data_IF_507181437374
#
_entry.id   IF_507181437374
#
_cell.length_a   1.000
_cell.length_b   1.000
_cell.length_c   1.000
_cell.angle_alpha   90.00
_cell.angle_beta   90.00
_cell.angle_gamma   90.00
#
_symmetry.space_group_name_H-M   'P 1'
#
loop_
_entity.id
_entity.type
_entity.pdbx_description
1 polymer ?
#
# COMPACT_ATOMS: atom_id res chain seq x y z
N UNK A 1 -30.44 -49.28 33.97
CA UNK A 1 -29.38 -49.00 32.59
C UNK A 1 -29.23 -48.46 31.56
N UNK A 2 -29.07 -47.09 30.88
CA UNK A 2 -29.10 -46.82 29.41
C UNK A 2 -27.40 -46.85 29.34
N UNK A 3 -27.24 -46.91 28.11
CA UNK A 3 -25.40 -46.95 27.55
C UNK A 3 -25.17 -45.37 27.84
N UNK A 4 -23.48 -45.11 27.72
CA UNK A 4 -22.95 -43.70 27.59
C UNK A 4 -22.55 -43.62 26.07
N UNK A 5 -23.45 -42.69 25.66
CA UNK A 5 -23.08 -41.46 24.46
C UNK A 5 -21.64 -40.98 24.68
N UNK A 6 -20.58 -41.96 24.46
CA UNK A 6 -19.34 -40.34 23.64
C UNK A 6 -19.31 -40.49 22.44
N UNK A 7 -19.08 -38.72 21.86
CA UNK A 7 -18.95 -38.55 20.68
C UNK A 7 -18.87 -36.93 20.48
N UNK A 8 -17.32 -36.81 21.30
CA UNK A 8 -16.77 -35.22 21.02
C UNK A 8 -15.84 -35.49 19.38
N UNK A 9 -16.15 -34.74 18.70
CA UNK A 9 -15.52 -34.61 17.72
C UNK A 9 -13.58 -34.56 17.65
N UNK A 10 -12.67 -34.70 17.01
CA UNK A 10 -11.53 -34.50 17.07
C UNK A 10 -11.35 -33.04 16.79
N UNK A 11 -10.52 -32.16 18.57
CA UNK A 11 -10.00 -31.46 18.50
C UNK A 11 -9.02 -30.95 17.78
N UNK A 12 -8.96 -30.43 16.27
CA UNK A 12 -7.87 -30.65 15.87
C UNK A 12 -6.56 -29.04 16.76
N UNK A 13 -5.69 -29.56 17.19
CA UNK A 13 -4.94 -29.01 18.12
C UNK A 13 -4.24 -27.82 17.00
N UNK A 14 -4.71 -26.60 17.37
CA UNK A 14 -4.09 -25.24 16.85
C UNK A 14 -2.84 -25.15 17.81
N UNK A 15 -1.76 -24.63 17.56
CA UNK A 15 -0.96 -24.34 17.19
C UNK A 15 -0.35 -23.25 18.52
N UNK A 16 -0.61 -23.85 19.92
CA UNK A 16 -0.58 -22.52 21.13
C UNK A 16 0.92 -21.64 21.13
N UNK A 17 0.52 -20.73 21.24
CA UNK A 17 1.38 -19.80 20.96
C UNK A 17 2.64 -19.83 22.22
N UNK A 18 2.68 -20.81 23.30
CA UNK A 18 3.79 -21.30 24.10
C UNK A 18 4.66 -21.97 23.32
N UNK A 19 4.33 -22.37 22.01
CA UNK A 19 5.46 -23.24 21.44
C UNK A 19 6.48 -22.35 20.88
N UNK A 20 6.56 -20.72 20.89
CA UNK A 20 7.27 -19.65 20.67
C UNK A 20 8.72 -20.26 22.06
N UNK A 21 8.33 -20.86 22.89
CA UNK A 21 9.33 -20.23 23.91
C UNK A 21 11.27 -20.85 24.01
N UNK A 22 10.98 -22.00 22.83
CA UNK A 22 11.99 -22.55 22.53
C UNK A 22 12.76 -22.81 21.48
N UNK A 23 12.43 -21.63 20.73
CA UNK A 23 13.60 -21.67 19.86
C UNK A 23 14.32 -19.82 20.09
N UNK A 24 15.75 -20.04 20.92
CA UNK A 24 16.24 -18.84 21.00
C UNK A 24 17.19 -18.41 19.43
N UNK A 25 17.02 -16.89 19.65
CA UNK A 25 17.70 -16.97 18.25
C UNK A 25 19.02 -17.30 17.54
N UNK A 26 20.31 -17.37 18.70
CA UNK A 26 21.33 -18.75 18.25
C UNK A 26 20.76 -19.77 17.32
N UNK A 27 19.67 -20.25 18.27
CA UNK A 27 19.30 -21.64 17.41
C UNK A 27 18.38 -21.57 15.85
N UNK A 28 17.81 -20.62 15.81
CA UNK A 28 17.17 -20.09 14.75
C UNK A 28 17.83 -20.07 13.56
N UNK A 29 19.23 -19.27 14.07
CA UNK A 29 20.41 -18.34 12.86
C UNK A 29 21.04 -19.89 12.47
N UNK A 30 21.49 -20.61 13.35
CA UNK A 30 22.15 -22.18 13.53
C UNK A 30 21.51 -23.00 12.19
N UNK A 31 20.16 -22.99 11.97
CA UNK A 31 19.82 -23.86 11.00
C UNK A 31 19.09 -23.04 9.60
N UNK A 32 19.47 -21.55 9.79
CA UNK A 32 19.04 -21.03 8.51
C UNK A 32 19.84 -21.73 7.51
N UNK A 33 19.36 -22.06 5.93
CA UNK A 33 19.54 -22.72 5.19
C UNK A 33 19.52 -21.46 3.72
N UNK A 34 20.65 -21.39 3.10
CA UNK A 34 19.89 -19.75 2.18
C UNK A 34 20.12 -21.37 1.00
N UNK A 35 19.15 -21.15 0.16
CA UNK A 35 18.85 -21.68 -1.34
C UNK A 35 18.42 -20.51 -2.62
N UNK A 36 19.15 -21.21 -3.44
CA UNK A 36 19.38 -20.03 -4.76
C UNK A 36 18.74 -20.67 -5.51
N UNK A 37 17.25 -19.88 -5.87
CA UNK A 37 16.64 -20.18 -7.24
C UNK A 37 16.60 -19.46 -8.53
N UNK A 38 16.83 -19.75 -9.98
CA UNK A 38 16.71 -19.45 -10.86
C UNK A 38 15.57 -18.73 -12.25
N UNK A 39 14.68 -19.06 -11.28
CA UNK A 39 13.15 -18.55 -11.88
C UNK A 39 12.00 -18.43 -10.91
N UNK A 40 10.99 -18.11 -11.49
CA UNK A 40 9.79 -17.55 -10.80
C UNK A 40 9.15 -18.98 -10.44
N UNK A 41 9.28 -20.17 -11.33
CA UNK A 41 8.53 -21.12 -11.58
C UNK A 41 9.18 -22.28 -10.38
N UNK A 42 10.46 -22.23 -9.82
CA UNK A 42 10.97 -22.55 -9.28
C UNK A 42 11.03 -22.17 -7.59
N UNK A 43 10.85 -21.26 -7.65
CA UNK A 43 10.81 -20.16 -6.34
C UNK A 43 9.32 -20.30 -5.81
N UNK A 44 7.96 -20.46 -6.59
CA UNK A 44 7.05 -20.97 -6.31
C UNK A 44 6.78 -22.73 -6.28
N UNK A 45 7.38 -23.60 -6.53
CA UNK A 45 7.66 -25.16 -6.40
C UNK A 45 8.25 -24.96 -4.76
N UNK A 46 9.70 -24.27 -4.40
CA UNK A 46 9.74 -24.46 -3.28
C UNK A 46 9.14 -23.68 -2.33
N UNK A 47 8.78 -22.37 -2.30
CA UNK A 47 7.27 -21.91 -1.32
C UNK A 47 6.05 -23.12 -0.93
N UNK A 48 5.80 -23.90 -1.95
CA UNK A 48 4.45 -24.65 -1.59
C UNK A 48 5.13 -25.55 -1.04
N UNK A 49 6.77 -26.42 -1.66
CA UNK A 49 7.40 -27.15 -0.84
C UNK A 49 7.65 -27.21 0.42
N UNK A 50 7.99 -25.91 0.81
CA UNK A 50 8.17 -26.02 2.59
C UNK A 50 6.81 -25.05 2.93
N UNK A 51 6.30 -25.13 2.35
CA UNK A 51 4.54 -24.18 3.28
C UNK A 51 4.21 -24.25 4.84
N UNK A 52 4.93 -25.46 5.20
CA UNK A 52 4.71 -26.12 6.58
C UNK A 52 5.43 -24.76 7.38
N UNK A 53 6.81 -24.82 7.04
CA UNK A 53 7.91 -23.93 7.66
C UNK A 53 7.83 -22.02 7.10
N UNK A 54 6.95 -21.98 6.31
CA UNK A 54 6.60 -20.51 6.05
C UNK A 54 5.38 -20.46 6.90
N UNK A 55 4.00 -21.14 7.31
CA UNK A 55 3.23 -21.09 8.33
C UNK A 55 3.84 -21.37 9.93
N UNK A 56 4.74 -21.51 10.20
CA UNK A 56 6.04 -21.60 11.29
C UNK A 56 5.90 -20.60 11.80
N UNK A 57 6.59 -20.38 13.77
CA UNK A 57 6.53 -19.15 14.05
C UNK A 57 7.49 -18.09 13.54
N UNK A 58 8.01 -18.66 12.67
CA UNK A 58 9.53 -17.73 12.27
C UNK A 58 9.27 -17.28 10.78
N UNK A 59 8.17 -17.48 10.07
CA UNK A 59 7.61 -17.53 8.89
C UNK A 59 7.65 -15.86 7.77
N UNK A 60 7.26 -14.52 9.04
CA UNK A 60 7.98 -13.73 8.35
C UNK A 60 9.41 -13.22 8.32
N UNK A 61 10.02 -13.93 9.60
CA UNK A 61 11.39 -13.57 9.63
C UNK A 61 12.11 -14.09 8.41
N UNK A 62 11.64 -15.44 8.25
CA UNK A 62 12.10 -16.18 6.48
C UNK A 62 12.32 -15.27 5.61
N UNK A 63 11.46 -14.45 5.32
CA UNK A 63 10.39 -14.03 4.33
C UNK A 63 11.38 -12.62 4.09
N UNK A 64 12.03 -12.23 5.33
CA UNK A 64 12.43 -10.98 5.25
C UNK A 64 13.78 -11.30 5.14
N UNK A 65 14.45 -12.30 5.51
CA UNK A 65 15.72 -12.82 5.13
C UNK A 65 15.85 -12.99 3.59
N UNK A 66 14.79 -13.33 3.15
CA UNK A 66 14.73 -13.88 1.81
C UNK A 66 14.68 -12.78 0.82
N UNK A 67 14.21 -11.60 1.33
CA UNK A 67 14.30 -10.37 0.62
C UNK A 67 15.29 -9.78 0.55
N UNK A 68 16.10 -9.61 1.95
CA UNK A 68 17.19 -9.08 2.27
C UNK A 68 18.47 -9.53 1.87
N UNK A 69 18.47 -10.67 1.16
CA UNK A 69 19.59 -11.64 0.55
C UNK A 69 19.22 -11.71 -0.88
N UNK A 70 17.70 -11.39 -1.62
CA UNK A 70 17.73 -11.70 -2.70
C UNK A 70 18.46 -10.24 -3.57
N UNK A 71 18.03 -8.95 -2.79
CA UNK A 71 18.52 -7.54 -3.05
C UNK A 71 19.83 -7.18 -2.38
N UNK A 72 20.42 -8.20 -1.47
CA UNK A 72 22.04 -7.96 -0.76
C UNK A 72 21.77 -6.37 0.06
N UNK A 73 22.84 -6.98 1.02
CA UNK A 73 22.88 -5.96 1.87
C UNK A 73 23.65 -4.47 2.06
N UNK A 74 24.27 -4.82 0.92
CA UNK A 74 24.90 -3.39 0.32
C UNK A 74 24.26 -2.71 -0.53
N UNK A 75 23.62 -3.04 -1.19
CA UNK A 75 22.64 -2.09 -2.53
C UNK A 75 21.58 -1.67 -0.97
N UNK A 76 21.16 -2.70 -0.16
CA UNK A 76 20.06 -1.82 1.38
C UNK A 76 20.55 -0.56 1.59
N UNK A 77 22.30 -0.83 2.36
CA UNK A 77 23.12 0.15 2.52
C UNK A 77 23.15 1.18 1.96
N UNK A 78 23.00 1.24 0.70
CA UNK A 78 23.33 2.54 -0.04
C UNK A 78 22.17 2.99 -0.46
N UNK A 79 21.15 2.19 -0.36
CA UNK A 79 19.83 3.35 -0.73
C UNK A 79 18.97 3.94 0.51
N UNK A 80 19.80 3.26 1.65
CA UNK A 80 19.25 4.31 3.18
C UNK A 80 20.31 5.27 3.62
N UNK A 81 19.66 6.41 3.56
CA UNK A 81 20.20 7.78 3.52
C UNK A 81 20.73 7.76 4.39
N UNK A 82 20.42 7.45 5.75
CA UNK A 82 20.85 7.35 7.39
C UNK A 82 21.14 5.99 7.56
N UNK A 83 22.42 5.42 8.00
CA UNK A 83 22.97 4.54 8.29
C UNK A 83 23.25 3.93 9.49
N UNK A 84 22.50 5.14 9.94
CA UNK A 84 22.23 4.88 11.62
C UNK A 84 20.13 4.24 12.00
N UNK A 85 20.12 4.40 10.64
CA UNK A 85 18.35 3.78 10.98
C UNK A 85 18.15 2.07 10.87
N UNK A 86 17.83 1.79 11.73
CA UNK A 86 17.81 0.48 11.40
C UNK A 86 16.29 -0.07 10.64
N UNK A 87 16.28 -1.19 9.76
CA UNK A 87 15.40 -1.97 9.34
C UNK A 87 13.98 -1.81 10.29
N UNK A 88 14.43 -2.62 11.59
CA UNK A 88 13.56 -2.98 12.76
C UNK A 88 13.98 -2.46 13.92
N UNK A 89 12.73 -1.73 14.14
CA UNK A 89 13.20 -0.61 15.80
C UNK A 89 13.23 -1.89 16.74
N UNK A 90 14.24 -1.88 17.43
CA UNK A 90 14.88 -2.53 18.53
C UNK A 90 14.27 -2.65 19.88
N UNK A 91 13.11 -1.66 20.19
CA UNK A 91 12.44 -1.75 21.15
C UNK A 91 11.26 -1.90 21.14
N UNK A 92 10.38 -2.10 19.94
CA UNK A 92 8.97 -1.94 19.45
C UNK A 92 8.65 -3.00 18.07
N UNK A 93 10.19 -3.18 17.52
CA UNK A 93 9.94 -4.57 16.81
C UNK A 93 9.29 -3.92 15.44
N UNK A 94 9.09 -2.82 15.10
CA UNK A 94 8.14 -2.15 14.39
C UNK A 94 9.33 -1.95 13.05
N UNK A 95 8.52 -2.28 11.63
CA UNK A 95 10.19 -1.70 10.43
C UNK A 95 9.94 -0.65 10.19
N UNK A 96 10.84 -0.02 10.06
CA UNK A 96 10.98 1.28 9.15
C UNK A 96 10.34 1.36 8.04
N UNK A 97 10.75 2.84 7.34
CA UNK A 97 9.80 3.17 6.29
C UNK A 97 10.86 2.67 5.13
N UNK A 98 11.88 2.34 5.15
CA UNK A 98 13.04 2.15 3.99
C UNK A 98 12.63 0.54 4.28
N UNK A 99 11.67 -0.59 5.53
CA UNK A 99 11.33 -1.72 5.44
C UNK A 99 10.37 -1.78 4.39
N UNK A 100 9.62 -1.18 4.56
CA UNK A 100 7.93 -1.13 4.01
C UNK A 100 8.25 -0.86 2.23
N UNK A 101 8.86 0.39 2.11
CA UNK A 101 9.31 0.67 0.55
C UNK A 101 9.74 -0.62 -0.16
N UNK A 102 10.89 -1.74 0.77
CA UNK A 102 11.99 -2.36 0.42
C UNK A 102 10.78 -3.24 -0.03
N UNK A 103 9.81 -3.84 1.02
CA UNK A 103 9.36 -4.86 0.30
C UNK A 103 8.01 -4.79 -0.59
N UNK A 104 7.24 -3.57 -1.00
CA UNK A 104 6.41 -3.10 -1.66
C UNK A 104 6.63 -2.53 -2.84
N UNK A 105 8.01 -2.52 -3.57
CA UNK A 105 8.75 -1.94 -4.52
C UNK A 105 10.29 -2.26 -4.80
N UNK A 106 11.00 -2.51 -3.98
CA UNK A 106 12.37 -3.51 -3.99
C UNK A 106 13.60 -2.71 -3.63
N UNK A 107 13.11 -1.20 -3.23
CA UNK A 107 13.67 -0.03 -2.98
C UNK A 107 13.63 0.33 -1.59
N UNK A 108 14.92 0.65 -0.93
CA UNK A 108 15.11 0.83 0.82
C UNK A 108 15.14 2.16 1.27
N UNK A 109 14.41 3.14 0.32
CA UNK A 109 14.51 4.20 0.65
C UNK A 109 13.47 4.90 1.41
N UNK A 110 13.69 5.66 2.38
CA UNK A 110 12.82 6.50 3.64
C UNK A 110 11.93 6.98 2.83
N UNK A 111 12.13 7.73 2.17
CA UNK A 111 10.94 8.62 1.34
C UNK A 111 9.79 7.72 0.70
N UNK A 112 8.81 8.87 1.00
CA UNK A 112 7.57 7.70 0.31
C UNK A 112 7.02 8.75 -1.12
N UNK A 113 7.54 9.43 -2.05
CA UNK A 113 7.24 10.20 -2.75
C UNK A 113 7.83 9.90 -4.12
N UNK A 114 7.83 9.96 -5.21
CA UNK A 114 8.22 9.40 -6.51
C UNK A 114 9.43 10.38 -6.88
N UNK A 115 10.28 9.57 -7.33
CA UNK A 115 11.60 10.67 -8.12
C UNK A 115 12.66 11.12 -7.08
N UNK A 116 14.12 11.26 -7.25
CA UNK A 116 14.93 12.06 -6.72
C UNK A 116 14.53 13.71 -6.34
N UNK A 117 14.36 13.95 -4.76
CA UNK A 117 14.13 15.30 -4.34
C UNK A 117 15.41 16.30 -4.22
N UNK A 118 15.34 17.83 -4.79
CA UNK A 118 16.87 18.07 -4.12
C UNK A 118 16.16 19.44 -2.81
N UNK A 119 16.42 19.58 -1.94
CA UNK A 119 16.31 20.50 -0.88
C UNK A 119 17.48 20.80 -0.42
N UNK A 120 18.12 22.53 -0.37
CA UNK A 120 19.33 23.05 -0.13
C UNK A 120 20.20 22.34 -0.11
N UNK A 121 20.66 22.08 -1.80
CA UNK A 121 21.60 21.05 -2.40
C UNK A 121 21.86 19.70 -1.34
N UNK A 122 20.87 18.88 -0.65
CA UNK A 122 20.66 17.77 -0.51
C UNK A 122 19.77 17.04 -1.30
N UNK A 123 20.36 16.12 -2.51
CA UNK A 123 19.68 15.25 -2.65
C UNK A 123 18.98 14.15 -1.53
N UNK A 124 17.24 13.98 -1.69
CA UNK A 124 16.89 12.85 -1.59
C UNK A 124 16.03 11.99 -1.94
N UNK A 125 16.86 10.58 -2.01
CA UNK A 125 16.32 9.77 -2.26
C UNK A 125 14.62 9.45 -1.93
N UNK A 126 13.87 8.85 -3.65
CA UNK A 126 12.61 8.80 -3.43
C UNK A 126 12.40 7.30 -4.53
N UNK A 127 11.09 7.03 -4.30
CA UNK A 127 10.81 6.14 -5.40
C UNK A 127 11.01 6.26 -6.55
N UNK A 128 11.55 5.32 -7.23
CA UNK A 128 11.86 5.25 -9.24
C UNK A 128 11.02 4.10 -9.50
N UNK A 129 10.78 3.24 -8.66
CA UNK A 129 9.95 2.31 -9.50
C UNK A 129 7.93 2.27 -9.08
N UNK A 130 7.43 2.58 -9.75
CA UNK A 130 6.06 2.25 -9.17
C UNK A 130 6.00 1.05 -8.78
N UNK A 131 5.36 0.02 -7.74
CA UNK A 131 4.50 -0.83 -7.43
C UNK A 131 3.56 -1.24 -8.27
N UNK A 132 3.11 -2.56 -8.13
CA UNK A 132 2.23 -3.20 -8.62
C UNK A 132 1.03 -2.87 -7.20
N UNK A 133 1.42 -3.32 -5.98
CA UNK A 133 0.87 -2.62 -4.61
C UNK A 133 1.44 -1.51 -4.04
N UNK A 134 0.17 -0.62 -4.04
CA UNK A 134 -0.12 0.72 -3.27
C UNK A 134 0.13 0.58 -1.61
N UNK A 135 0.33 1.84 -1.33
CA UNK A 135 0.56 1.24 0.22
C UNK A 135 -0.54 3.07 0.86
N UNK A 136 -1.12 3.03 1.46
CA UNK A 136 -1.93 4.05 1.76
C UNK A 136 -1.67 3.89 3.50
N UNK A 137 -1.58 5.08 4.39
CA UNK A 137 -1.11 5.00 5.45
C UNK A 137 -2.26 6.25 6.54
N UNK A 138 -2.22 6.34 7.81
CA UNK A 138 -3.44 6.84 8.55
C UNK A 138 -2.80 8.56 8.31
N UNK A 139 -1.53 8.46 8.64
CA UNK A 139 -0.54 9.86 8.26
C UNK A 139 -1.46 10.50 6.72
N UNK A 140 -1.82 10.05 5.63
CA UNK A 140 -2.87 10.49 4.72
C UNK A 140 -4.02 11.10 5.08
N UNK A 141 -4.80 10.19 5.74
CA UNK A 141 -5.85 10.41 6.18
C UNK A 141 -5.59 12.07 7.02
N UNK A 142 -4.57 11.61 7.88
CA UNK A 142 -4.56 13.03 8.54
C UNK A 142 -4.08 14.22 7.88
N UNK A 143 -3.96 14.34 6.62
CA UNK A 143 -2.93 15.09 5.62
C UNK A 143 -1.78 15.81 5.69
N UNK A 144 -0.81 14.68 6.52
CA UNK A 144 0.78 15.13 6.85
C UNK A 144 1.06 14.82 5.18
N UNK A 145 0.15 14.01 4.65
CA UNK A 145 0.89 13.53 3.65
C UNK A 145 0.23 13.83 2.29
N UNK A 146 0.74 15.05 1.43
CA UNK A 146 -0.14 15.30 0.29
C UNK A 146 0.10 14.71 -1.26
N UNK A 147 1.27 14.15 -0.65
CA UNK A 147 1.94 13.51 -2.38
C UNK A 147 2.46 12.39 -2.61
N UNK A 148 1.08 11.53 -2.32
CA UNK A 148 1.41 9.55 -2.17
C UNK A 148 1.18 9.37 -3.00
N UNK A 149 1.09 9.54 -4.75
CA UNK A 149 0.14 9.03 -5.60
C UNK A 149 1.45 7.38 -5.83
N UNK A 150 1.42 6.05 -4.94
CA UNK A 150 2.12 4.98 -4.61
C UNK A 150 0.74 4.14 -5.32
N UNK A 151 -0.19 4.89 -5.92
CA UNK A 151 -1.09 3.19 -6.82
C UNK A 151 -1.52 3.77 -7.92
N UNK A 152 -1.54 3.32 -8.80
CA UNK A 152 -1.39 3.22 -10.60
C UNK A 152 -0.46 4.54 -11.11
N UNK A 153 -0.21 4.55 -12.63
CA UNK A 153 0.63 5.34 -13.52
C UNK A 153 -0.22 6.47 -13.15
N UNK A 154 0.07 7.83 -13.21
CA UNK A 154 -0.31 8.89 -13.00
C UNK A 154 -1.32 9.23 -14.23
N UNK A 155 -2.39 9.42 -13.89
CA UNK A 155 -3.98 8.91 -14.84
C UNK A 155 -3.41 10.76 -15.13
N UNK A 156 -3.56 10.48 -16.81
CA UNK A 156 -3.98 12.01 -17.78
C UNK A 156 -4.36 13.12 -17.00
N UNK A 157 -5.30 12.89 -16.37
CA UNK A 157 -6.36 13.76 -15.59
C UNK A 157 -5.33 13.71 -14.34
N UNK A 158 -4.65 13.27 -13.34
CA UNK A 158 -4.41 13.83 -12.35
C UNK A 158 -2.95 14.23 -12.86
N UNK A 159 -2.10 13.97 -14.17
CA UNK A 159 -0.96 14.54 -14.38
C UNK A 159 -1.56 16.29 -14.91
N UNK A 160 -2.83 16.54 -15.74
CA UNK A 160 -3.17 17.63 -16.04
C UNK A 160 -3.14 18.23 -14.47
N UNK A 161 -3.98 17.82 -13.41
CA UNK A 161 -4.32 18.33 -11.75
C UNK A 161 -2.92 18.98 -11.51
N UNK A 162 -2.38 18.18 -11.57
CA UNK A 162 -0.82 18.04 -10.79
C UNK A 162 0.08 19.16 -11.44
N UNK A 163 -0.21 19.51 -12.50
CA UNK A 163 0.18 20.26 -14.04
C UNK A 163 -0.36 21.86 -13.51
N UNK A 164 -1.82 21.74 -13.95
CA UNK A 164 -2.44 22.36 -13.38
C UNK A 164 -2.02 23.55 -11.98
N UNK A 165 -2.12 22.67 -10.84
CA UNK A 165 -2.05 23.37 -9.35
C UNK A 165 -0.16 23.80 -9.54
N UNK A 166 0.37 23.24 -9.94
CA UNK A 166 1.82 23.97 -9.68
C UNK A 166 1.82 25.37 -10.74
N UNK A 167 0.61 26.11 -12.03
CA UNK A 167 0.10 26.87 -11.92
C UNK A 167 -0.42 28.16 -11.05
N UNK A 168 -0.93 27.74 -10.34
CA UNK A 168 -2.38 28.24 -9.46
C UNK A 168 -2.12 27.94 -8.15
N UNK A 169 -0.90 28.99 -7.50
CA UNK A 169 -0.05 28.47 -6.44
C UNK A 169 -1.37 29.18 -5.25
N UNK A 170 -2.10 30.15 -5.77
CA UNK A 170 -3.77 30.54 -4.76
C UNK A 170 -4.63 29.62 -4.41
N UNK A 171 -4.78 28.44 -5.13
CA UNK A 171 -5.84 27.29 -5.75
C UNK A 171 -6.92 28.13 -5.26
N UNK A 172 -7.05 28.92 -6.52
CA UNK A 172 -8.60 29.60 -6.54
C UNK A 172 -9.42 28.87 -8.07
N UNK A 173 -8.49 27.81 -8.21
CA UNK A 173 -9.24 26.98 -9.93
C UNK A 173 -8.82 27.45 -10.90
N UNK A 174 -8.27 28.46 -11.00
CA UNK A 174 -7.59 29.39 -12.31
C UNK A 174 -6.19 29.47 -12.53
N UNK A 175 -5.89 29.57 -13.90
CA UNK A 175 -5.01 30.15 -14.18
C UNK A 175 -5.11 31.06 -15.30
N UNK A 176 -3.79 32.52 -15.30
CA UNK A 176 -4.16 33.33 -16.22
C UNK A 176 -3.48 32.42 -17.22
N UNK A 177 -4.29 33.66 -18.95
CA UNK A 177 -4.47 32.95 -20.25
C UNK A 177 -2.74 33.03 -20.66
N UNK A 178 -2.12 33.83 -20.30
CA UNK A 178 -0.66 33.63 -20.27
C UNK A 178 0.04 32.25 -19.79
N UNK A 179 -0.16 31.88 -18.61
CA UNK A 179 0.31 30.56 -18.83
C UNK A 179 -0.64 29.21 -18.96
N UNK A 180 -1.16 29.24 -19.96
CA UNK A 180 -2.14 28.19 -20.67
C UNK A 180 -1.21 27.20 -21.78
N UNK A 181 -0.66 27.89 -22.38
CA UNK A 181 0.58 27.74 -22.97
C UNK A 181 1.83 26.82 -22.48
N UNK A 182 2.24 27.58 -21.55
CA UNK A 182 3.05 26.59 -21.02
C UNK A 182 2.49 25.38 -19.87
N UNK A 183 1.48 25.43 -19.68
CA UNK A 183 0.84 24.43 -19.37
C UNK A 183 0.08 23.49 -20.19
N UNK A 184 -0.18 23.71 -21.43
CA UNK A 184 0.00 22.79 -22.83
C UNK A 184 1.16 21.98 -22.66
N UNK A 185 2.42 22.75 -22.41
CA UNK A 185 3.70 22.49 -23.16
C UNK A 185 4.23 21.32 -21.73
N UNK A 186 3.77 21.29 -20.85
CA UNK A 186 4.06 20.77 -19.48
C UNK A 186 3.22 19.19 -19.44
N UNK A 187 1.83 19.08 -20.05
CA UNK A 187 1.39 18.38 -20.45
C UNK A 187 1.58 17.54 -21.48
N UNK A 188 2.62 18.38 -22.34
CA UNK A 188 2.80 17.28 -23.86
C UNK A 188 1.49 17.51 -24.75
N UNK A 189 0.56 18.34 -24.33
CA UNK A 189 -0.84 18.59 -25.43
C UNK A 189 -0.44 19.18 -26.35
N UNK A 190 0.99 19.78 -26.79
CA UNK A 190 1.04 21.23 -27.62
C UNK A 190 1.41 20.39 -28.90
N UNK A 191 0.97 19.99 -30.04
CA UNK A 191 0.74 19.30 -31.47
C UNK A 191 1.29 20.58 -32.68
N UNK A 192 0.68 21.54 -32.25
CA UNK A 192 0.35 22.81 -33.41
C UNK A 192 0.23 24.07 -33.05
N UNK A 193 1.03 25.32 -32.69
CA UNK A 193 0.82 26.51 -31.95
C UNK A 193 -0.35 26.83 -32.29
N UNK A 194 -1.22 27.01 -33.43
CA UNK A 194 -2.37 27.61 -33.65
C UNK A 194 -3.59 26.94 -32.83
N UNK A 195 -3.57 25.64 -32.36
CA UNK A 195 -4.75 25.22 -31.58
C UNK A 195 -5.23 26.11 -30.62
N UNK A 196 -4.40 26.69 -29.52
CA UNK A 196 -4.68 26.53 -28.35
C UNK A 196 -6.13 28.12 -28.46
N UNK A 197 -6.27 28.45 -29.46
CA UNK A 197 -7.27 29.65 -29.35
C UNK A 197 -8.93 29.13 -29.51
N UNK A 198 -8.92 28.43 -29.23
CA UNK A 198 -10.13 27.15 -29.88
C UNK A 198 -11.01 25.93 -28.84
N UNK A 199 -10.74 26.18 -27.92
CA UNK A 199 -11.25 24.83 -27.02
C UNK A 199 -11.39 25.28 -25.98
N UNK A 200 -12.46 25.42 -25.48
CA UNK A 200 -13.13 26.26 -24.13
C UNK A 200 -14.83 26.35 -24.18
N UNK A 201 -15.33 24.94 -24.51
CA UNK A 201 -16.66 24.50 -24.58
C UNK A 201 -16.78 23.22 -23.81
N UNK A 202 -17.39 23.62 -22.87
CA UNK A 202 -17.51 22.14 -21.81
C UNK A 202 -18.77 20.96 -22.31
N UNK A 203 -18.33 20.35 -23.11
CA UNK A 203 -18.75 19.18 -23.32
C UNK A 203 -17.95 18.17 -23.39
N UNK A 204 -18.29 17.99 -22.19
CA UNK A 204 -18.32 16.12 -21.39
C UNK A 204 -18.05 15.35 -23.00
N UNK A 205 -16.66 14.86 -22.85
CA UNK A 205 -16.67 13.86 -24.32
C UNK A 205 -17.07 12.45 -23.61
N UNK A 206 -18.06 12.36 -23.42
CA UNK A 206 -18.58 10.56 -23.19
C UNK A 206 -17.51 9.74 -23.53
N UNK A 207 -17.32 8.74 -22.63
CA UNK A 207 -16.39 7.53 -22.83
C UNK A 207 -14.98 7.76 -22.81
N UNK A 208 -13.98 8.38 -21.81
CA UNK A 208 -12.94 7.96 -21.50
C UNK A 208 -13.17 6.86 -20.16
N UNK A 209 -13.25 5.42 -20.36
CA UNK A 209 -13.01 4.71 -19.21
C UNK A 209 -12.05 5.38 -18.22
N UNK A 210 -12.30 5.76 -17.00
CA UNK A 210 -11.19 6.50 -16.07
C UNK A 210 -10.34 5.56 -15.30
N UNK A 211 -10.60 3.81 -15.53
CA UNK A 211 -9.73 2.97 -14.94
C UNK A 211 -9.76 2.72 -13.90
N UNK A 212 -11.35 3.65 -13.32
CA UNK A 212 -11.37 3.56 -11.81
C UNK A 212 -12.18 2.20 -11.86
N UNK A 213 -12.40 1.22 -11.57
CA UNK A 213 -13.67 0.17 -11.22
C UNK A 213 -14.91 1.36 -10.39
N UNK A 214 -16.46 1.21 -10.66
CA UNK A 214 -17.08 1.52 -10.07
C UNK A 214 -17.12 0.83 -9.02
N UNK A 215 -16.80 -0.31 -8.53
CA UNK A 215 -16.67 -1.17 -7.06
C UNK A 215 -15.86 -2.28 -7.59
N UNK A 216 -14.73 -2.65 -6.24
CA UNK A 216 -14.02 -3.57 -6.04
C UNK A 216 -14.20 -3.92 -4.77
N UNK A 217 -13.89 -5.62 -4.86
CA UNK A 217 -13.45 -5.94 -3.46
C UNK A 217 -12.53 -5.41 -2.52
N UNK A 218 -13.21 -5.03 -1.09
CA UNK A 218 -11.90 -4.68 -0.14
C UNK A 218 -12.14 -5.86 1.17
N UNK A 219 -10.85 -5.86 1.60
CA UNK A 219 -10.74 -6.58 2.42
C UNK A 219 -10.24 -6.39 3.75
N UNK A 220 -10.54 -6.40 4.92
CA UNK A 220 -10.15 -6.32 6.03
C UNK A 220 -9.42 -7.43 6.83
N UNK A 221 -7.77 -7.34 7.29
CA UNK A 221 -7.77 -8.26 7.79
C UNK A 221 -7.39 -8.03 9.50
N UNK A 222 -7.93 -8.42 10.81
CA UNK A 222 -8.46 -7.99 12.00
C UNK A 222 -6.91 -8.40 13.12
N UNK A 223 -5.79 -8.77 12.16
CA UNK A 223 -4.47 -8.88 12.82
C UNK A 223 -4.06 -7.93 14.30
N UNK A 224 -4.40 -6.83 14.23
CA UNK A 224 -4.53 -5.86 15.46
C UNK A 224 -5.35 -6.46 16.66
N UNK A 225 -4.53 -6.28 17.90
CA UNK A 225 -5.70 -6.80 18.91
C UNK A 225 -6.87 -6.11 19.24
N UNK A 226 -6.80 -4.62 18.64
CA UNK A 226 -7.99 -3.76 18.76
C UNK A 226 -9.00 -4.31 17.78
N UNK A 227 -8.86 -4.84 16.74
CA UNK A 227 -9.76 -5.64 15.98
C UNK A 227 -10.14 -6.95 15.81
N UNK A 228 -9.20 -7.66 16.96
CA UNK A 228 -9.03 -9.20 17.05
C UNK A 228 -9.72 -9.59 18.57
N UNK A 229 -11.06 -9.11 18.54
CA UNK A 229 -11.83 -9.55 19.65
C UNK A 229 -12.12 -10.66 19.86
N UNK A 230 -11.99 -11.98 19.36
CA UNK A 230 -12.50 -13.22 19.09
C UNK A 230 -10.98 -13.99 19.19
N UNK A 231 -9.90 -13.51 19.38
CA UNK A 231 -8.66 -13.84 19.28
C UNK A 231 -8.26 -14.50 17.84
N UNK A 232 -9.29 -14.81 17.28
CA UNK A 232 -8.79 -15.17 15.94
C UNK A 232 -8.61 -14.36 14.77
N UNK A 233 -7.72 -14.76 14.11
CA UNK A 233 -7.37 -14.51 13.08
C UNK A 233 -8.54 -14.27 11.81
N UNK A 234 -8.98 -13.37 11.36
CA UNK A 234 -10.11 -13.58 10.32
C UNK A 234 -9.88 -12.23 9.71
N UNK A 235 -10.50 -12.46 8.41
CA UNK A 235 -10.66 -11.59 6.97
C UNK A 235 -12.23 -11.41 6.97
N UNK A 236 -12.29 -9.67 6.77
CA UNK A 236 -13.88 -9.64 6.76
C UNK A 236 -13.88 -8.74 4.97
N UNK A 237 -14.54 -9.83 4.18
CA UNK A 237 -14.95 -9.09 2.93
C UNK A 237 -15.73 -7.58 3.34
N UNK A 238 -15.83 -7.20 2.33
CA UNK A 238 -16.65 -6.06 1.93
C UNK A 238 -16.39 -5.61 0.45
N UNK A 239 -17.42 -4.68 0.04
CA UNK A 239 -17.40 -3.85 -1.15
C UNK A 239 -17.42 -2.20 -1.16
N UNK A 240 -15.93 -1.89 -2.19
CA UNK A 240 -16.20 -0.45 -2.06
C UNK A 240 -16.66 0.00 -3.43
N UNK A 241 -17.62 1.01 -3.32
CA UNK A 241 -18.19 1.19 -4.26
C UNK A 241 -17.66 3.36 -4.52
N UNK A 242 -17.21 3.57 -5.64
CA UNK A 242 -16.16 4.27 -6.03
C UNK A 242 -17.51 5.58 -6.60
N UNK A 243 -18.41 6.48 -6.32
CA UNK A 243 -19.52 7.36 -6.67
C UNK A 243 -19.03 8.21 -7.56
N UNK A 244 -19.21 8.47 -8.46
CA UNK A 244 -18.39 9.87 -8.87
C UNK A 244 -19.46 11.27 -8.58
N UNK A 245 -19.99 10.98 -7.76
CA UNK A 245 -21.07 11.90 -6.86
C UNK A 245 -21.39 12.05 -5.36
N UNK A 246 -21.55 12.90 -5.20
CA UNK A 246 -22.19 12.50 -3.65
C UNK A 246 -23.66 12.08 -3.44
N UNK A 247 -23.74 10.58 -3.27
CA UNK A 247 -24.99 10.19 -2.79
C UNK A 247 -25.46 10.12 -1.64
N UNK A 248 -26.92 11.16 -1.06
CA UNK A 248 -26.85 10.95 -0.13
C UNK A 248 -27.58 9.36 0.38
N UNK A 249 -28.32 8.41 -0.80
CA UNK A 249 -28.94 7.65 -0.16
C UNK A 249 -27.35 6.03 -0.18
N UNK A 250 -26.63 6.29 -0.34
CA UNK A 250 -25.31 5.84 -0.12
C UNK A 250 -24.39 5.78 0.83
N UNK A 251 -24.53 6.32 1.86
CA UNK A 251 -23.64 6.95 2.05
C UNK A 251 -23.98 6.01 3.65
N UNK A 252 -22.37 5.87 4.00
CA UNK A 252 -22.33 4.58 4.96
C UNK A 252 -21.19 5.95 6.40
N UNK A 253 -20.54 5.01 7.47
CA UNK A 253 -20.38 5.77 8.48
C UNK A 253 -19.22 6.38 8.06
N UNK A 254 -18.49 8.10 8.79
CA UNK A 254 -17.13 8.19 8.81
C UNK A 254 -16.14 7.35 9.51
N UNK A 255 -15.42 6.18 8.92
CA UNK A 255 -14.51 5.25 9.28
C UNK A 255 -12.51 5.68 8.96
N UNK A 256 -11.93 5.95 9.83
CA UNK A 256 -10.76 5.52 9.79
C UNK A 256 -10.27 5.47 7.99
N UNK A 257 -10.49 4.21 8.20
CA UNK A 257 -10.69 3.68 7.00
C UNK A 257 -11.20 4.35 5.29
N UNK A 258 -12.31 4.71 5.48
CA UNK A 258 -12.76 5.38 4.58
C UNK A 258 -12.63 6.78 4.38
N UNK A 259 -12.01 7.89 4.99
CA UNK A 259 -11.08 8.55 5.14
C UNK A 259 -9.57 8.44 4.71
N UNK A 260 -9.02 7.03 5.00
CA UNK A 260 -7.77 6.84 4.64
C UNK A 260 -8.23 6.79 2.36
N UNK A 261 -9.19 6.09 2.54
CA UNK A 261 -9.43 5.71 0.67
C UNK A 261 -10.09 6.71 0.12
N UNK A 262 -10.85 7.88 1.09
CA UNK A 262 -11.50 9.13 0.44
C UNK A 262 -10.15 9.78 0.02
N UNK A 263 -9.07 9.37 0.20
CA UNK A 263 -7.85 10.43 -0.29
C UNK A 263 -7.43 10.36 -1.83
N UNK A 264 -7.69 9.25 -2.34
CA UNK A 264 -8.00 8.28 -3.18
C UNK A 264 -9.60 8.50 -4.29
N UNK A 265 -10.62 8.14 -3.76
CA UNK A 265 -11.30 8.27 -3.88
C UNK A 265 -12.50 8.90 -3.20
N UNK A 266 -12.76 10.49 -3.85
CA UNK A 266 -13.52 11.50 -2.77
C UNK A 266 -14.71 10.77 -2.60
N UNK A 267 -15.34 10.68 -3.51
CA UNK A 267 -16.84 9.98 -3.49
C UNK A 267 -16.72 8.08 -2.78
N UNK A 268 -15.94 7.63 -2.31
CA UNK A 268 -15.88 6.12 -2.23
C UNK A 268 -16.98 5.76 -0.85
N UNK A 269 -17.92 4.60 -0.93
CA UNK A 269 -18.67 3.86 0.09
C UNK A 269 -18.37 2.83 0.30
N UNK A 270 -18.09 2.35 1.58
CA UNK A 270 -17.63 1.18 2.35
C UNK A 270 -18.97 0.05 2.80
N UNK A 271 -18.84 -0.87 2.12
CA UNK A 271 -20.32 -1.88 2.24
C UNK A 271 -19.20 -2.92 2.92
N UNK A 272 -19.50 -3.18 3.83
CA UNK A 272 -19.00 -4.46 4.94
C UNK A 272 -20.35 -5.67 5.07
N UNK A 273 -19.45 -6.48 5.56
CA UNK A 273 -20.19 -7.97 5.13
C UNK A 273 -20.50 -8.05 6.61
N UNK A 274 -20.30 -7.62 7.86
CA UNK A 274 -20.40 -7.26 8.96
C UNK A 274 -20.68 -5.90 9.67
N UNK A 275 -21.28 -5.94 11.08
CA UNK A 275 -22.06 -4.66 11.33
C UNK A 275 -21.14 -3.76 12.28
N UNK A 276 -19.82 -4.27 12.29
CA UNK A 276 -18.43 -3.52 12.60
C UNK A 276 -17.52 -3.30 11.65
N UNK A 277 -17.57 -1.96 12.08
CA UNK A 277 -16.32 -1.34 11.31
C UNK A 277 -15.44 -1.37 11.21
N UNK A 278 -14.75 -2.08 10.22
CA UNK A 278 -13.32 -2.30 10.34
C UNK A 278 -12.05 -1.24 10.99
N UNK A 279 -11.10 -1.66 12.09
CA UNK A 279 -9.99 -0.65 12.23
C UNK A 279 -8.82 -0.13 11.40
N UNK A 280 -8.65 1.01 11.31
CA UNK A 280 -7.01 0.83 10.50
C UNK A 280 -5.88 0.69 11.27
N UNK A 281 -4.64 0.32 10.98
CA UNK A 281 -3.67 0.33 11.21
C UNK A 281 -2.94 1.87 11.95
#
# INVERSE_FOLDING_TARGET
MPEPESSQPPQEQQPTALAAEDLGFERFHSVLHKRTVMSVSGLREEVLSLYHTWRGCCGVLLFLYSVILAKGIENIRNEIQDTMEPLIDPVHGHGSQSLVNLLVTGHAVSNVWDGDRECSGMKLHGIHKQASVGFLTLMESLRYCKEMSLVGPESPSEQARRVFQSFDPEDNGFIPESLLEDVMKALDLVSEPEYASKVLTPKSRPGQDSGIPDSFPIYHYNGLKQSNHNERVEYVEGTALVLGFEDPMVRTDDTPVKRCLQTKWPYIELLWTTDRSPSLN
#
